data_IF_152705265622
#
_entry.id   IF_152705265622
#
_cell.length_a   1.000
_cell.length_b   1.000
_cell.length_c   1.000
_cell.angle_alpha   90.00
_cell.angle_beta   90.00
_cell.angle_gamma   90.00
#
_symmetry.space_group_name_H-M   'P 1'
#
loop_
_entity.id
_entity.type
_entity.pdbx_description
1 polymer ?
#
# COMPACT_ATOMS: atom_id res chain seq x y z
N UNK A 1 -4.37 -11.32 20.75
CA UNK A 1 -5.77 -10.84 20.42
C UNK A 1 -5.53 -9.79 18.67
N UNK A 2 -5.06 -9.29 18.62
CA UNK A 2 -4.90 -8.98 16.98
C UNK A 2 -4.39 -9.56 15.80
N UNK A 3 -3.79 -10.48 16.30
CA UNK A 3 -3.65 -12.07 15.45
C UNK A 3 -4.06 -12.94 15.76
N UNK A 4 -4.38 -13.13 17.25
CA UNK A 4 -5.69 -14.64 16.96
C UNK A 4 -7.02 -13.59 16.06
N UNK A 5 -7.23 -12.56 16.26
CA UNK A 5 -8.39 -12.10 15.32
C UNK A 5 -7.73 -12.22 13.51
N UNK A 6 -6.82 -11.88 13.38
CA UNK A 6 -6.68 -12.08 11.94
C UNK A 6 -6.43 -13.53 11.55
N UNK A 7 -5.89 -14.19 12.41
CA UNK A 7 -5.69 -15.74 12.15
C UNK A 7 -7.27 -16.12 12.29
N UNK A 8 -8.26 -16.18 13.21
CA UNK A 8 -9.65 -16.98 13.00
C UNK A 8 -10.40 -15.92 11.96
N UNK A 9 -10.54 -15.19 11.06
CA UNK A 9 -10.37 -14.72 10.06
C UNK A 9 -9.81 -15.03 8.97
N UNK A 10 -8.47 -15.43 9.15
CA UNK A 10 -8.19 -16.79 8.07
C UNK A 10 -8.66 -17.84 7.85
N UNK A 11 -8.97 -18.41 8.96
CA UNK A 11 -9.77 -19.85 9.50
C UNK A 11 -11.20 -20.39 8.74
N UNK A 12 -11.74 -19.30 8.56
CA UNK A 12 -13.28 -18.95 8.71
C UNK A 12 -13.95 -18.83 7.14
N UNK A 13 -13.32 -18.22 6.58
CA UNK A 13 -13.73 -18.63 4.89
C UNK A 13 -13.10 -16.58 4.69
N UNK A 14 -11.92 -16.89 4.27
CA UNK A 14 -11.32 -15.66 3.88
C UNK A 14 -12.12 -14.39 3.02
N UNK A 15 -13.77 -14.53 2.63
CA UNK A 15 -14.66 -13.65 2.07
C UNK A 15 -15.57 -13.11 2.88
N UNK A 16 -15.61 -11.35 2.45
CA UNK A 16 -16.68 -10.59 3.53
C UNK A 16 -17.95 -10.95 2.40
N UNK A 17 -18.90 -12.20 2.79
CA UNK A 17 -20.53 -12.14 2.78
C UNK A 17 -21.16 -11.08 3.19
N UNK A 18 -20.52 -10.11 4.25
CA UNK A 18 -21.60 -8.85 5.26
C UNK A 18 -20.61 -7.49 4.83
N UNK A 19 -21.24 -7.24 3.85
CA UNK A 19 -20.53 -5.73 3.46
C UNK A 19 -20.90 -4.60 4.20
N UNK A 20 -22.19 -4.48 5.32
CA UNK A 20 -21.95 -3.68 6.28
C UNK A 20 -21.26 -4.06 7.47
N UNK A 21 -20.34 -5.10 7.39
CA UNK A 21 -19.43 -4.98 8.77
C UNK A 21 -18.23 -3.94 8.18
N UNK A 22 -18.08 -3.92 6.78
CA UNK A 22 -17.38 -3.08 6.49
C UNK A 22 -17.57 -1.85 6.46
N UNK A 23 -18.62 -0.75 6.48
CA UNK A 23 -19.55 0.47 6.98
C UNK A 23 -17.76 1.21 7.70
N UNK A 24 -17.96 2.19 8.13
CA UNK A 24 -17.02 2.99 8.81
C UNK A 24 -17.79 3.11 9.82
N UNK A 25 -17.57 2.83 11.04
CA UNK A 25 -18.33 3.12 12.52
C UNK A 25 -18.62 4.30 12.27
N UNK A 26 -17.91 5.45 12.10
CA UNK A 26 -17.95 7.14 11.99
C UNK A 26 -19.53 7.36 11.22
N UNK A 27 -20.01 6.65 10.25
CA UNK A 27 -20.99 6.94 9.56
C UNK A 27 -22.58 6.89 10.61
N UNK A 28 -22.29 6.38 12.08
CA UNK A 28 -23.25 6.17 12.66
C UNK A 28 -24.29 5.66 12.48
N UNK A 29 -24.88 4.44 11.65
CA UNK A 29 -25.64 3.90 10.84
C UNK A 29 -25.80 2.60 11.50
N UNK A 30 -26.88 2.59 11.61
CA UNK A 30 -27.85 0.90 12.21
C UNK A 30 -27.75 0.31 11.16
N UNK A 31 -26.79 -0.93 11.65
CA UNK A 31 -26.81 -2.23 11.16
C UNK A 31 -28.32 -2.62 10.83
N UNK A 32 -28.33 -3.50 9.98
CA UNK A 32 -30.04 -3.60 9.28
C UNK A 32 -31.17 -2.78 9.08
N UNK A 33 -30.54 -1.88 8.43
CA UNK A 33 -31.14 -0.32 8.19
C UNK A 33 -30.99 -0.35 7.01
N UNK A 34 -32.04 0.10 6.20
CA UNK A 34 -32.71 0.76 4.88
C UNK A 34 -30.63 1.21 4.40
N UNK A 35 -30.32 2.42 5.26
CA UNK A 35 -29.06 2.89 5.05
C UNK A 35 -28.42 1.97 4.96
N UNK A 36 -27.78 1.38 5.86
CA UNK A 36 -26.97 0.47 5.92
C UNK A 36 -26.45 -0.71 5.17
N UNK A 37 -27.95 -0.84 4.35
CA UNK A 37 -27.70 -2.07 3.02
C UNK A 37 -27.75 -0.92 2.07
N UNK A 38 -28.13 -0.18 1.28
CA UNK A 38 -27.60 1.10 1.01
C UNK A 38 -26.14 1.35 0.46
N UNK A 39 -25.57 1.44 1.86
CA UNK A 39 -24.41 1.92 1.62
C UNK A 39 -23.20 0.60 1.31
N UNK A 40 -23.71 -0.52 1.88
CA UNK A 40 -23.15 -1.91 1.58
C UNK A 40 -23.20 -2.45 0.35
N UNK A 41 -23.97 -2.27 -0.53
CA UNK A 41 -24.49 -2.18 -2.13
C UNK A 41 -23.49 -1.59 -2.92
N UNK A 42 -22.92 -0.25 -2.33
CA UNK A 42 -22.64 0.74 -2.98
C UNK A 42 -21.69 -0.05 -2.90
N UNK A 43 -20.26 -0.06 -1.79
CA UNK A 43 -18.79 -0.74 -1.22
C UNK A 43 -19.12 -2.09 -2.10
N UNK A 44 -19.64 -3.08 -2.23
CA UNK A 44 -20.03 -4.33 -2.50
C UNK A 44 -19.80 -3.97 -4.54
N UNK A 45 -20.83 -3.04 -4.80
CA UNK A 45 -20.84 -3.29 -6.74
C UNK A 45 -19.61 -2.33 -6.57
N UNK A 46 -18.74 -1.42 -6.01
CA UNK A 46 -17.54 -0.29 -6.37
C UNK A 46 -16.34 -1.39 -6.70
N UNK A 47 -16.18 -2.59 -5.92
CA UNK A 47 -15.38 -3.29 -5.72
C UNK A 47 -15.18 -4.87 -6.78
N UNK A 48 -16.65 -5.10 -6.54
CA UNK A 48 -16.81 -6.81 -7.46
C UNK A 48 -17.61 -6.67 -8.16
N UNK A 49 -18.40 -5.28 -8.44
CA UNK A 49 -19.51 -5.25 -9.47
C UNK A 49 -20.73 -6.30 -10.02
N UNK A 50 -21.10 -6.73 -10.54
CA UNK A 50 -21.61 -8.23 -10.63
C UNK A 50 -21.22 -9.03 -10.48
N UNK A 51 -19.94 -9.38 -10.07
CA UNK A 51 -18.93 -10.74 -10.38
C UNK A 51 -19.33 -11.33 -8.54
N UNK A 52 -19.59 -12.06 -8.82
CA UNK A 52 -19.66 -13.59 -7.95
C UNK A 52 -18.19 -13.60 -6.51
N UNK A 53 -18.44 -13.52 -5.43
CA UNK A 53 -17.36 -13.54 -4.24
C UNK A 53 -16.77 -14.94 -4.09
N UNK A 54 -15.65 -15.07 -5.05
CA UNK A 54 -14.80 -16.37 -4.81
C UNK A 54 -13.21 -16.48 -4.44
N UNK A 55 -12.78 -17.70 -4.09
CA UNK A 55 -11.44 -17.55 -3.63
C UNK A 55 -10.78 -17.12 -4.56
N UNK A 56 -11.05 -17.39 -5.79
CA UNK A 56 -10.24 -16.85 -7.13
C UNK A 56 -10.28 -15.36 -7.57
N UNK A 57 -11.19 -14.21 -6.81
CA UNK A 57 -11.31 -12.93 -7.22
C UNK A 57 -10.51 -12.45 -5.52
N UNK A 58 -9.86 -12.89 -4.51
CA UNK A 58 -9.37 -12.49 -3.13
C UNK A 58 -8.92 -11.65 -2.92
N UNK A 59 -7.78 -10.81 -4.41
CA UNK A 59 -7.20 -10.00 -4.56
C UNK A 59 -8.24 -8.78 -4.37
N UNK A 60 -9.40 -8.77 -4.74
CA UNK A 60 -10.56 -7.63 -4.24
C UNK A 60 -10.43 -7.30 -3.23
N UNK A 61 -10.78 -8.24 -2.43
CA UNK A 61 -10.97 -8.25 -0.97
C UNK A 61 -9.71 -7.36 -0.03
N UNK A 62 -8.37 -8.43 -0.41
CA UNK A 62 -7.32 -7.76 0.12
C UNK A 62 -6.85 -5.82 -0.32
N UNK A 63 -7.55 -5.71 -1.50
CA UNK A 63 -7.90 -4.40 -1.74
C UNK A 63 -8.72 -3.52 -0.59
N UNK A 64 -10.71 -4.07 -0.44
CA UNK A 64 -11.14 -3.43 0.49
C UNK A 64 -10.72 -3.50 1.76
N UNK A 65 -9.95 -4.58 2.30
CA UNK A 65 -9.41 -4.63 3.43
C UNK A 65 -8.40 -3.17 3.40
N UNK A 66 -7.13 -3.17 2.82
CA UNK A 66 -6.26 -2.23 2.71
C UNK A 66 -6.92 -0.79 3.03
N UNK A 67 -8.03 -0.56 1.59
CA UNK A 67 -8.64 0.54 2.02
C UNK A 67 -9.07 1.27 3.40
N UNK A 68 -10.14 0.26 3.91
CA UNK A 68 -10.31 0.43 4.77
C UNK A 68 -9.21 0.56 6.27
N UNK A 69 -8.96 -0.06 5.90
CA UNK A 69 -7.83 -0.19 7.55
C UNK A 69 -7.05 0.90 8.05
N UNK A 70 -6.36 0.77 6.02
CA UNK A 70 -4.91 1.41 6.33
C UNK A 70 -5.35 2.50 5.21
N UNK A 71 -5.42 2.88 3.69
CA UNK A 71 -5.43 3.43 2.55
C UNK A 71 -6.05 4.81 2.97
N UNK A 72 -7.44 4.90 2.87
CA UNK A 72 -8.24 5.91 3.45
C UNK A 72 -7.43 7.03 4.20
N UNK A 73 -6.89 6.38 5.80
CA UNK A 73 -6.76 7.42 6.64
C UNK A 73 -5.18 7.60 6.64
N UNK A 74 -4.69 6.94 5.76
CA UNK A 74 -3.42 7.67 5.34
C UNK A 74 -3.53 8.55 4.55
N UNK A 75 -4.08 8.32 3.44
CA UNK A 75 -4.44 9.46 2.48
C UNK A 75 -4.98 10.60 2.96
N UNK A 76 -5.85 10.45 3.99
CA UNK A 76 -6.68 11.91 4.18
C UNK A 76 -5.43 12.59 5.51
N UNK A 77 -5.00 11.70 6.09
CA UNK A 77 -3.63 11.98 7.34
C UNK A 77 -3.00 13.06 6.50
N UNK A 78 -2.37 12.47 5.25
CA UNK A 78 -1.53 13.43 4.07
C UNK A 78 -2.32 14.23 3.60
N UNK A 79 -3.29 14.64 3.28
CA UNK A 79 -3.98 16.01 2.52
C UNK A 79 -4.19 16.52 3.76
N UNK A 80 -4.09 16.25 5.60
CA UNK A 80 -4.26 17.25 6.23
C UNK A 80 -3.29 18.14 6.79
N UNK A 81 -2.20 17.12 6.72
CA UNK A 81 -0.63 17.65 6.97
C UNK A 81 -0.04 18.45 5.74
N UNK A 82 -0.42 18.05 4.09
CA UNK A 82 0.06 19.22 3.21
C UNK A 82 -0.98 20.31 3.37
N UNK A 83 -1.86 20.54 4.09
CA UNK A 83 -2.63 21.72 4.37
C UNK A 83 -2.13 22.39 5.41
N UNK A 84 -1.97 22.15 6.47
CA UNK A 84 -1.46 22.79 8.06
C UNK A 84 0.25 22.90 7.93
N UNK A 85 0.65 22.08 7.30
CA UNK A 85 2.31 21.95 7.45
C UNK A 85 2.95 23.01 6.61
N UNK A 86 3.86 23.66 7.20
CA UNK A 86 4.54 24.51 6.46
C UNK A 86 5.88 23.84 6.21
N UNK A 87 5.75 22.30 6.37
CA UNK A 87 7.58 21.47 6.64
C UNK A 87 7.08 20.23 4.98
N UNK A 88 7.35 19.83 4.53
CA UNK A 88 7.07 18.91 3.23
C UNK A 88 6.41 18.12 3.95
N UNK A 89 6.05 17.27 3.39
CA UNK A 89 5.21 15.69 3.37
C UNK A 89 5.59 14.81 2.40
N UNK A 90 6.08 13.70 2.91
CA UNK A 90 6.38 12.76 1.69
C UNK A 90 5.77 11.32 2.03
N UNK A 91 5.64 10.76 0.87
CA UNK A 91 4.55 9.79 1.00
C UNK A 91 5.28 8.53 0.40
N UNK A 92 4.81 7.29 1.18
CA UNK A 92 5.86 6.34 0.28
C UNK A 92 4.95 4.90 -0.03
N UNK A 93 4.75 4.19 -0.89
CA UNK A 93 4.74 2.78 -1.01
C UNK A 93 5.00 1.72 -0.54
N UNK A 94 5.43 0.71 0.18
CA UNK A 94 6.26 -0.82 -0.32
C UNK A 94 5.57 -2.02 -0.74
N UNK A 95 6.18 -2.11 -2.05
CA UNK A 95 5.48 -3.26 -2.64
C UNK A 95 6.94 -4.32 -2.85
N UNK A 96 7.66 -3.91 -2.18
CA UNK A 96 8.36 -5.18 -1.98
C UNK A 96 8.05 -6.81 -1.80
N UNK A 97 8.62 -7.72 -2.64
CA UNK A 97 7.62 -9.23 -1.93
C UNK A 97 9.36 -10.04 -2.16
N UNK A 98 9.80 -10.07 -1.36
CA UNK A 98 11.08 -11.10 -1.18
C UNK A 98 11.12 -11.27 0.07
N UNK A 99 12.78 -12.42 0.40
CA UNK A 99 13.14 -13.06 1.42
C UNK A 99 13.12 -12.10 2.47
N UNK A 100 12.88 -11.21 2.90
CA UNK A 100 13.04 -10.22 4.54
C UNK A 100 11.40 -9.81 4.54
N UNK A 101 10.20 -10.13 3.81
CA UNK A 101 9.17 -9.69 4.43
C UNK A 101 8.65 -10.48 5.84
N UNK A 102 8.69 -9.53 6.67
CA UNK A 102 8.84 -10.12 8.51
C UNK A 102 7.76 -10.94 8.79
N UNK A 103 6.68 -10.16 8.09
CA UNK A 103 4.64 -11.01 8.36
C UNK A 103 4.64 -12.07 7.50
N UNK A 104 4.61 -11.93 6.32
CA UNK A 104 4.85 -12.82 5.26
C UNK A 104 5.43 -14.24 5.56
N UNK A 105 6.92 -14.24 6.03
CA UNK A 105 7.68 -15.78 6.44
C UNK A 105 7.18 -15.88 7.67
N UNK A 106 7.03 -15.11 8.73
CA UNK A 106 6.30 -15.47 9.72
C UNK A 106 5.24 -16.20 9.93
N UNK A 107 4.25 -15.74 9.36
CA UNK A 107 2.82 -16.60 8.62
C UNK A 107 2.66 -17.31 8.25
N UNK A 108 4.25 -17.73 7.09
CA UNK A 108 3.70 -18.53 6.10
C UNK A 108 2.38 -18.32 4.90
N UNK A 109 2.41 -16.99 4.64
CA UNK A 109 1.24 -16.32 4.32
C UNK A 109 2.08 -16.49 2.14
N UNK A 110 1.55 -17.08 1.08
CA UNK A 110 1.91 -17.43 0.19
C UNK A 110 1.08 -16.36 -0.83
N UNK A 111 0.53 -15.85 -0.68
CA UNK A 111 -0.40 -14.70 -1.48
C UNK A 111 1.03 -13.90 -2.18
N UNK A 112 0.68 -13.00 -3.01
CA UNK A 112 1.78 -12.26 -3.88
C UNK A 112 1.58 -10.63 -3.51
N UNK A 113 2.65 -9.92 -3.02
CA UNK A 113 3.06 -8.52 -2.82
C UNK A 113 3.38 -8.59 -1.27
N UNK A 114 3.33 -7.69 -0.68
CA UNK A 114 3.76 -7.33 0.61
C UNK A 114 2.78 -7.15 1.51
N UNK A 115 2.64 -7.50 2.90
CA UNK A 115 1.64 -7.33 3.68
C UNK A 115 2.23 -6.52 4.71
N UNK A 116 1.42 -5.93 6.07
CA UNK A 116 1.74 -5.07 6.50
C UNK A 116 2.59 -5.60 7.55
N UNK A 117 3.39 -4.56 7.96
CA UNK A 117 4.70 -4.60 8.58
C UNK A 117 5.98 -5.27 7.89
N UNK A 118 5.68 -6.12 6.74
CA UNK A 118 7.16 -6.33 5.88
C UNK A 118 7.97 -5.62 5.73
N UNK A 119 7.78 -4.55 5.72
CA UNK A 119 8.99 -3.43 5.85
C UNK A 119 9.76 -3.43 6.86
N UNK A 120 9.06 -4.05 8.22
CA UNK A 120 9.79 -3.53 8.76
C UNK A 120 11.59 -5.16 9.11
N UNK A 121 11.01 -5.80 7.87
CA UNK A 121 12.13 -6.28 8.22
C UNK A 121 13.50 -5.73 7.26
N UNK A 122 13.18 -5.07 6.57
CA UNK A 122 13.95 -4.19 5.58
C UNK A 122 14.89 -2.82 6.35
N UNK A 123 14.08 -2.60 7.57
CA UNK A 123 14.30 -1.13 8.10
C UNK A 123 15.32 -1.97 9.34
N UNK A 124 15.01 -2.77 9.85
CA UNK A 124 15.55 -3.24 11.49
C UNK A 124 16.22 -4.72 11.07
N UNK A 125 17.17 -5.16 11.88
CA UNK A 125 17.28 -6.57 12.07
C UNK A 125 17.01 -7.09 13.01
N UNK A 126 16.11 -8.50 11.90
CA UNK A 126 15.50 -9.81 12.57
C UNK A 126 16.34 -10.65 12.37
N UNK A 127 15.88 -11.74 12.87
CA UNK A 127 16.20 -13.28 12.92
C UNK A 127 16.25 -13.57 11.18
N UNK A 128 15.25 -13.01 10.43
CA UNK A 128 15.41 -13.14 8.72
C UNK A 128 17.21 -12.26 8.48
N UNK A 129 17.27 -11.53 8.79
CA UNK A 129 18.54 -10.69 8.13
C UNK A 129 19.54 -11.57 7.74
N UNK A 130 20.39 -11.11 7.01
CA UNK A 130 21.30 -11.87 6.23
C UNK A 130 22.44 -11.89 7.05
N UNK A 131 23.82 -12.19 7.41
CA UNK A 131 24.69 -12.09 7.96
C UNK A 131 25.62 -10.48 7.43
N UNK A 132 25.79 -11.33 6.12
CA UNK A 132 26.52 -9.87 4.97
C UNK A 132 25.00 -9.26 4.07
N UNK A 133 25.23 -8.08 3.73
CA UNK A 133 24.21 -7.52 2.95
C UNK A 133 24.76 -7.64 1.44
N UNK A 134 24.26 -8.55 0.63
CA UNK A 134 24.78 -7.94 -0.55
C UNK A 134 23.89 -7.11 -1.52
N UNK A 135 24.30 -6.28 -2.07
CA UNK A 135 23.51 -4.50 -2.58
C UNK A 135 23.30 -5.08 -4.00
N UNK A 136 23.77 -6.58 -4.37
CA UNK A 136 22.71 -7.02 -5.84
C UNK A 136 21.54 -7.81 -5.55
N UNK A 137 21.44 -8.20 -4.36
CA UNK A 137 19.91 -8.66 -4.33
C UNK A 137 19.04 -7.85 -3.96
N UNK A 138 17.66 -8.09 -3.98
CA UNK A 138 16.32 -7.13 -4.16
C UNK A 138 16.82 -6.80 -2.33
N UNK A 139 17.10 -7.84 -1.97
CA UNK A 139 16.74 -8.00 -0.09
C UNK A 139 18.03 -6.89 0.39
N UNK A 140 19.34 -7.05 -0.05
CA UNK A 140 20.20 -6.02 0.06
C UNK A 140 20.04 -4.41 -0.56
N UNK A 141 19.66 -4.48 -1.50
CA UNK A 141 19.45 -3.50 -2.61
C UNK A 141 17.88 -2.33 -1.68
N UNK A 142 17.11 -2.94 -1.47
CA UNK A 142 16.06 -2.85 -0.24
C UNK A 142 16.20 -2.24 0.55
N UNK A 143 17.33 -3.13 1.73
CA UNK A 143 17.56 -2.59 3.13
C UNK A 143 18.51 -1.22 3.12
N UNK A 144 19.81 -1.50 2.20
CA UNK A 144 20.25 0.02 1.18
C UNK A 144 19.58 1.12 1.20
N UNK A 145 18.58 0.80 0.17
CA UNK A 145 17.59 2.07 -0.46
C UNK A 145 16.93 2.53 1.12
N UNK A 146 15.90 1.71 1.55
CA UNK A 146 14.92 2.24 2.71
C UNK A 146 16.12 2.66 4.19
N UNK A 147 17.21 2.21 4.37
CA UNK A 147 18.09 2.56 5.56
C UNK A 147 18.44 4.12 4.94
N UNK A 148 18.92 3.93 3.88
CA UNK A 148 19.60 5.41 3.56
C UNK A 148 18.53 6.59 3.14
N UNK A 149 17.68 6.42 3.26
CA UNK A 149 16.45 7.43 2.92
C UNK A 149 16.04 7.85 4.02
N UNK A 150 15.64 6.66 4.78
CA UNK A 150 15.03 7.27 6.31
C UNK A 150 16.24 8.01 7.03
N UNK A 151 17.29 7.60 7.30
CA UNK A 151 18.46 8.05 8.01
C UNK A 151 18.85 9.78 7.91
N UNK A 152 18.60 9.40 6.09
CA UNK A 152 18.36 11.09 5.58
C UNK A 152 17.21 11.69 6.51
N UNK A 153 16.16 11.16 6.26
CA UNK A 153 14.72 12.47 6.41
C UNK A 153 14.88 12.47 8.19
N UNK A 154 15.74 11.65 8.86
CA UNK A 154 15.40 11.56 10.21
C UNK A 154 16.92 12.93 10.59
N UNK A 155 18.10 12.99 9.99
CA UNK A 155 18.87 14.28 10.01
C UNK A 155 18.69 15.54 9.29
N UNK A 156 17.97 15.72 8.48
CA UNK A 156 17.60 16.89 7.78
C UNK A 156 15.96 17.26 7.45
N UNK A 157 15.18 16.04 7.24
CA UNK A 157 13.84 16.96 7.32
C UNK A 157 13.28 16.34 5.34
N UNK A 158 14.59 16.24 4.50
CA UNK A 158 14.13 15.80 3.40
C UNK A 158 15.18 14.86 2.73
N UNK A 159 14.74 13.52 1.98
CA UNK A 159 15.10 12.32 1.96
C UNK A 159 16.28 12.51 0.46
N UNK A 160 15.75 13.94 -0.03
CA UNK A 160 16.65 13.67 -1.50
C UNK A 160 17.91 14.47 -1.06
N UNK A 161 18.10 15.18 -0.22
CA UNK A 161 19.27 15.77 0.26
C UNK A 161 20.94 15.21 0.01
N UNK A 162 21.63 15.79 -0.68
CA UNK A 162 22.75 15.37 -0.96
C UNK A 162 22.63 13.83 -1.77
N UNK A 163 21.43 13.33 -2.38
CA UNK A 163 21.68 12.22 -3.57
C UNK A 163 22.56 12.55 -4.81
N UNK A 164 23.58 12.03 -4.78
CA UNK A 164 24.35 10.90 -6.02
C UNK A 164 24.68 10.12 -5.43
N UNK A 165 23.56 8.88 -5.96
CA UNK A 165 23.92 7.59 -4.87
C UNK A 165 23.66 6.66 -6.28
N UNK A 166 24.38 5.78 -7.09
CA UNK A 166 24.09 4.59 -8.15
C UNK A 166 23.27 3.73 -7.73
N UNK A 167 22.79 3.67 -6.47
CA UNK A 167 21.63 2.81 -6.23
C UNK A 167 20.22 3.70 -6.02
N UNK A 168 20.20 5.03 -5.35
CA UNK A 168 19.01 5.93 -5.43
C UNK A 168 18.94 6.78 -6.07
N UNK A 169 18.63 6.19 -7.40
CA UNK A 169 18.60 6.83 -8.41
C UNK A 169 17.11 7.87 -8.62
N UNK A 170 16.57 8.10 -7.55
CA UNK A 170 15.07 8.92 -8.18
C UNK A 170 15.07 10.26 -6.92
N UNK A 171 13.99 11.39 -7.81
CA UNK A 171 13.54 12.07 -6.95
C UNK A 171 12.18 12.23 -5.97
N UNK A 172 12.33 12.00 -5.01
CA UNK A 172 10.66 11.54 -3.82
C UNK A 172 10.45 12.91 -3.63
N UNK A 173 9.73 13.42 -4.73
CA UNK A 173 9.21 14.42 -4.28
C UNK A 173 8.04 14.20 -3.01
N UNK A 174 8.06 16.12 -2.93
CA UNK A 174 6.85 15.80 -2.01
C UNK A 174 5.45 15.98 -2.36
N UNK A 175 4.81 15.54 -1.13
CA UNK A 175 2.96 15.54 -1.77
C UNK A 175 2.68 17.30 -1.75
N UNK A 176 1.93 17.35 -2.87
CA UNK A 176 0.91 19.11 -3.30
C UNK A 176 -0.28 18.75 -2.76
N UNK A 177 -1.12 19.85 -2.77
CA UNK A 177 -2.55 19.92 -2.28
C UNK A 177 -3.23 19.06 -3.49
N UNK A 178 -2.93 19.51 -4.53
CA UNK A 178 -3.35 18.52 -5.80
C UNK A 178 -2.86 17.84 -6.37
N UNK A 179 -2.09 17.32 -5.65
CA UNK A 179 -0.81 16.02 -6.52
C UNK A 179 -0.13 15.45 -5.59
N UNK A 180 -0.63 13.95 -5.23
CA UNK A 180 -0.37 13.13 -4.40
C UNK A 180 1.24 12.33 -4.85
N UNK A 181 2.07 13.05 -5.04
CA UNK A 181 3.59 12.04 -5.07
C UNK A 181 3.70 11.07 -4.19
N UNK A 182 4.06 9.61 -4.76
CA UNK A 182 4.55 8.79 -3.36
C UNK A 182 6.02 8.66 -4.17
N UNK A 183 6.91 7.56 -3.24
CA UNK A 183 7.95 6.97 -3.71
C UNK A 183 7.83 5.10 -3.81
N UNK A 184 7.67 4.99 -4.70
CA UNK A 184 7.02 2.97 -4.35
C UNK A 184 8.61 2.48 -4.58
N UNK A 185 8.55 2.04 -3.41
CA UNK A 185 9.58 1.25 -2.83
C UNK A 185 9.09 -0.45 -2.97
N UNK A 186 10.45 -0.61 -4.27
CA UNK A 186 10.04 -2.06 -4.43
C UNK A 186 9.63 -2.28 -6.09
N UNK A 187 9.09 -0.97 -6.81
CA UNK A 187 9.26 -0.97 -8.09
C UNK A 187 7.63 -1.29 -8.74
N UNK A 188 7.29 -0.72 -9.61
CA UNK A 188 6.05 -1.52 -9.94
C UNK A 188 6.68 -2.51 -11.37
N UNK A 189 6.49 -3.63 -10.78
CA UNK A 189 6.05 -5.08 -11.90
C UNK A 189 4.67 -4.91 -12.55
N UNK A 190 4.23 -4.43 -12.44
CA UNK A 190 2.38 -4.18 -13.24
C UNK A 190 2.96 -3.10 -14.29
N UNK A 191 4.18 -2.68 -14.47
CA UNK A 191 4.32 -1.68 -15.67
C UNK A 191 4.59 -2.79 -17.01
N UNK A 192 4.79 -4.03 -16.64
CA UNK A 192 5.17 -5.32 -17.54
C UNK A 192 3.74 -5.87 -18.21
N UNK A 193 2.60 -5.06 -17.55
CA UNK A 193 1.49 -5.75 -18.53
C UNK A 193 0.68 -4.30 -19.32
N UNK A 194 1.50 -3.86 -20.01
CA UNK A 194 0.61 -3.20 -21.40
C UNK A 194 1.45 -3.95 -22.77
N UNK A 195 0.42 -4.26 -23.41
CA UNK A 195 0.51 -4.83 -25.30
C UNK A 195 1.39 -5.48 -25.23
N UNK A 196 1.09 -6.67 -26.09
CA UNK A 196 1.65 -7.54 -27.14
C UNK A 196 2.63 -6.20 -28.04
N UNK A 197 3.74 -6.89 -28.53
CA UNK A 197 4.12 -7.12 -29.76
C UNK A 197 5.56 -7.99 -29.33
N UNK A 198 5.81 -8.46 -30.77
CA UNK A 198 7.35 -9.49 -30.51
C UNK A 198 8.22 -8.73 -30.44
N UNK A 199 9.53 -9.25 -30.07
CA UNK A 199 10.96 -9.14 -30.93
C UNK A 199 11.38 -8.07 -31.85
N UNK A 200 12.75 -7.43 -31.37
CA UNK A 200 14.04 -7.92 -31.79
C UNK A 200 15.07 -7.66 -31.16
N UNK A 201 16.06 -8.61 -30.78
CA UNK A 201 17.90 -7.72 -30.88
C UNK A 201 18.47 -7.97 -29.48
N UNK A 202 18.69 -8.89 -29.08
CA UNK A 202 20.19 -8.85 -27.87
C UNK A 202 20.14 -7.68 -27.30
N UNK A 203 19.65 -7.98 -26.09
CA UNK A 203 20.44 -7.36 -24.40
C UNK A 203 20.16 -8.13 -23.49
N UNK A 204 21.13 -9.14 -23.34
CA UNK A 204 20.87 -9.63 -21.92
C UNK A 204 20.95 -8.74 -20.74
N UNK A 205 19.35 -8.32 -20.44
CA UNK A 205 19.07 -7.93 -18.87
C UNK A 205 19.06 -8.59 -18.01
N UNK A 206 19.99 -9.00 -17.09
CA UNK A 206 19.54 -9.64 -15.96
C UNK A 206 19.07 -8.15 -14.92
N UNK A 207 17.62 -8.12 -15.57
CA UNK A 207 16.78 -7.52 -15.12
C UNK A 207 16.51 -8.40 -13.20
N UNK A 208 17.58 -8.46 -12.55
CA UNK A 208 17.16 -8.88 -11.22
C UNK A 208 16.37 -8.17 -9.61
N UNK A 209 15.52 -7.10 -10.04
CA UNK A 209 14.75 -6.73 -8.99
C UNK A 209 14.34 -5.13 -8.61
N UNK A 210 13.43 -4.70 -9.96
CA UNK A 210 12.66 -3.57 -9.50
C UNK A 210 13.48 -2.41 -8.78
N UNK A 211 12.76 -1.24 -10.00
CA UNK A 211 13.16 0.45 -9.84
C UNK A 211 12.60 0.99 -8.98
N UNK A 212 12.97 2.26 -8.20
CA UNK A 212 12.37 3.07 -7.64
C UNK A 212 11.59 4.04 -8.58
N UNK A 213 9.85 3.53 -8.22
CA UNK A 213 9.95 4.76 -9.09
C UNK A 213 8.55 5.58 -8.44
N UNK A 214 8.21 6.95 -9.38
CA UNK A 214 7.51 8.41 -8.52
C UNK A 214 6.21 8.26 -9.79
N UNK A 215 5.01 8.21 -9.21
CA UNK A 215 3.53 8.42 -9.30
C UNK A 215 2.94 8.75 -9.37
N UNK A 216 1.77 9.17 -10.18
CA UNK A 216 0.37 9.74 -9.04
C UNK A 216 -0.20 8.98 -8.30
N UNK A 217 -0.81 9.37 -7.71
CA UNK A 217 -1.99 8.41 -6.73
C UNK A 217 -2.72 6.80 -7.81
N UNK A 218 -1.52 5.78 -7.52
CA UNK A 218 -2.42 4.84 -8.29
C UNK A 218 -3.71 4.49 -7.74
N UNK A 219 -4.30 4.79 -6.93
CA UNK A 219 -5.41 3.98 -5.90
C UNK A 219 -6.53 5.07 -6.07
N UNK A 220 -6.36 6.50 -6.96
CA UNK A 220 -7.12 7.74 -6.87
C UNK A 220 -8.78 7.43 -7.03
N UNK A 221 -9.22 6.15 -7.43
CA UNK A 221 -10.37 6.04 -7.84
C UNK A 221 -10.84 5.39 -6.83
N UNK A 222 -10.16 4.45 -6.20
CA UNK A 222 -10.72 4.12 -4.51
C UNK A 222 -10.65 4.86 -3.36
N UNK A 223 -9.70 5.93 -3.47
CA UNK A 223 -9.78 6.66 -2.56
C UNK A 223 -10.90 8.04 -2.57
N UNK A 224 -11.25 8.20 -4.09
CA UNK A 224 -12.37 9.09 -4.37
C UNK A 224 -13.45 8.53 -4.37
N UNK A 225 -13.74 7.49 -4.08
CA UNK A 225 -15.28 6.55 -3.74
C UNK A 225 -14.92 6.76 -1.93
N UNK A 226 -14.14 5.68 -1.98
CA UNK A 226 -14.28 6.58 -0.40
C UNK A 226 -14.63 8.59 0.37
N UNK A 227 -14.00 9.01 -0.08
CA UNK A 227 -14.16 10.33 -0.17
C UNK A 227 -15.45 10.84 -0.49
N UNK A 228 -15.85 10.32 -1.17
CA UNK A 228 -17.40 10.77 -1.78
C UNK A 228 -18.15 9.58 -0.87
N UNK A 229 -18.18 8.45 0.08
CA UNK A 229 -18.56 7.92 0.93
C UNK A 229 -18.61 8.55 2.10
N UNK A 230 -17.50 9.08 2.27
CA UNK A 230 -17.52 9.84 3.69
C UNK A 230 -18.18 11.30 3.63
N UNK A 231 -17.92 11.66 2.20
CA UNK A 231 -18.82 13.10 2.09
C UNK A 231 -20.53 12.81 2.38
N UNK A 232 -21.28 11.95 1.83
CA UNK A 232 -22.32 11.61 1.90
C UNK A 232 -22.80 11.05 2.81
N UNK A 233 -22.53 10.17 3.81
CA UNK A 233 -22.35 9.90 4.91
C UNK A 233 -21.72 9.88 6.20
N UNK A 234 -20.39 10.45 6.24
CA UNK A 234 -19.67 10.84 7.03
C UNK A 234 -20.68 11.61 8.05
N UNK A 235 -20.80 11.23 9.50
CA UNK A 235 -21.26 12.61 10.33
C UNK A 235 -20.57 13.83 10.27
N UNK A 236 -21.27 15.04 10.72
CA UNK A 236 -20.16 16.35 10.30
C UNK A 236 -19.44 16.40 11.47
N UNK A 237 -18.29 16.33 10.06
CA UNK A 237 -16.99 16.93 11.91
C UNK A 237 -17.31 18.57 11.95
N UNK A 238 -18.27 18.40 12.88
CA UNK A 238 -18.36 19.84 13.15
C UNK A 238 -17.87 19.87 14.82
N UNK A 239 -16.26 19.96 15.16
CA UNK A 239 -15.97 19.59 15.98
C UNK A 239 -16.14 21.50 16.62
#
# INVERSE_FOLDING_TARGET
MFFDMVENRMKKNMMITDFESIIPKCFNVERGSEKSKEIAEKIKRFYYGDQEITIENKDVYYQLETDVVFLRDIYETVKLHVKTSDTPVYMYRFSVDAGLNLFKATGKLNGTGAVHGDEMGYLFKTFLSPKEIDVKTIEGRTIYRMVKLWTKFAKTGDPNQHVVDEIIDVDWKPVKENQINYLDIGGDSSSNLKGNDINIGETFVLDTGVELSTGVNPDYERIKFWDDLYREYGADDSY
#
